data_IF_060052839758
#
_entry.id   IF_060052839758
#
_cell.length_a   1.000
_cell.length_b   1.000
_cell.length_c   1.000
_cell.angle_alpha   90.00
_cell.angle_beta   90.00
_cell.angle_gamma   90.00
#
_symmetry.space_group_name_H-M   'P 1'
#
loop_
_entity.id
_entity.type
_entity.pdbx_description
1 polymer ?
#
# COMPACT_ATOMS: atom_id res chain seq x y z
N UNK A 1 17.26 13.03 7.13
CA UNK A 1 16.60 11.37 7.50
C UNK A 1 16.20 11.00 6.09
N UNK A 2 16.40 9.74 6.39
CA UNK A 2 15.59 9.32 4.80
C UNK A 2 14.44 8.75 5.37
N UNK A 3 13.30 8.33 4.53
CA UNK A 3 12.22 7.68 4.75
C UNK A 3 12.36 6.72 4.61
N UNK A 4 12.19 6.05 5.39
CA UNK A 4 12.10 4.00 5.49
C UNK A 4 10.87 3.61 5.34
N UNK A 5 9.58 4.02 5.41
CA UNK A 5 8.39 3.54 5.26
C UNK A 5 7.55 4.25 4.09
N UNK A 6 6.98 3.81 2.72
CA UNK A 6 6.09 4.54 2.06
C UNK A 6 4.62 3.75 2.42
N UNK A 7 3.51 4.61 3.22
CA UNK A 7 2.37 4.20 3.29
C UNK A 7 1.45 4.84 1.96
N UNK A 8 0.66 4.26 0.84
CA UNK A 8 0.50 4.33 -0.17
C UNK A 8 -1.39 4.08 0.45
N UNK A 9 -2.41 5.01 -0.18
CA UNK A 9 -3.93 4.51 -0.07
C UNK A 9 -4.39 5.23 -1.83
N UNK A 10 -5.63 4.12 -2.14
CA UNK A 10 -6.37 4.81 -2.89
C UNK A 10 -6.86 5.87 -3.08
N UNK A 11 -7.45 6.15 -1.65
CA UNK A 11 -8.40 7.83 -1.51
C UNK A 11 -7.93 8.26 -0.59
N UNK A 12 -8.46 9.78 -0.09
CA UNK A 12 -8.26 10.19 1.33
C UNK A 12 -9.26 9.67 2.12
N UNK A 13 -10.83 8.90 1.84
CA UNK A 13 -11.20 7.97 2.88
C UNK A 13 -10.49 7.01 3.20
N UNK A 14 -9.46 6.63 2.75
CA UNK A 14 -8.60 5.52 3.05
C UNK A 14 -7.70 5.94 4.30
N UNK A 15 -7.28 7.13 4.47
CA UNK A 15 -6.61 7.68 5.38
C UNK A 15 -7.00 7.36 7.02
N UNK A 16 -8.78 7.33 7.01
CA UNK A 16 -8.80 7.07 8.89
C UNK A 16 -8.55 6.19 9.32
N UNK A 17 -8.13 4.58 8.04
CA UNK A 17 -7.46 3.47 8.58
C UNK A 17 -6.03 3.61 8.79
N UNK A 18 -5.51 3.83 7.56
CA UNK A 18 -4.00 3.79 7.15
C UNK A 18 -3.29 4.92 8.00
N UNK A 19 -4.20 5.39 9.08
CA UNK A 19 -3.53 6.44 9.82
C UNK A 19 -2.98 5.79 11.15
N UNK A 20 -3.48 4.82 11.40
CA UNK A 20 -2.94 3.74 12.36
C UNK A 20 -1.85 3.28 12.05
N UNK A 21 -1.42 2.78 10.93
CA UNK A 21 0.24 2.54 10.86
C UNK A 21 0.96 3.65 10.74
N UNK A 22 0.69 5.19 10.41
CA UNK A 22 1.49 5.92 10.28
C UNK A 22 1.94 5.96 12.04
N UNK A 23 0.67 6.38 12.47
CA UNK A 23 0.66 6.48 14.07
C UNK A 23 1.38 5.55 15.04
N UNK A 24 1.41 4.02 14.57
CA UNK A 24 3.05 3.20 15.10
C UNK A 24 4.29 3.50 14.24
N UNK A 25 4.50 3.49 13.25
CA UNK A 25 6.11 4.19 12.66
C UNK A 25 6.33 5.41 13.68
N UNK A 26 5.11 6.34 13.69
CA UNK A 26 5.64 7.94 14.51
C UNK A 26 6.37 7.23 15.65
N UNK A 27 5.52 6.50 16.64
CA UNK A 27 5.81 5.84 18.03
C UNK A 27 7.16 5.17 17.97
N UNK A 28 7.44 4.45 16.93
CA UNK A 28 8.33 3.69 16.97
C UNK A 28 9.92 4.59 16.15
N UNK A 29 9.61 6.00 16.03
CA UNK A 29 10.53 6.27 15.82
C UNK A 29 11.20 5.74 13.62
N UNK A 30 10.06 5.52 13.60
CA UNK A 30 10.60 5.62 11.71
C UNK A 30 9.77 6.88 11.46
N UNK A 31 10.91 6.76 10.17
CA UNK A 31 10.45 8.10 9.28
C UNK A 31 9.84 7.65 8.18
N UNK A 32 8.72 8.04 7.85
CA UNK A 32 7.93 7.40 6.63
C UNK A 32 6.78 8.52 5.91
N UNK A 33 6.50 8.27 4.91
CA UNK A 33 5.67 9.11 3.83
C UNK A 33 4.36 8.17 3.92
N UNK A 34 3.40 9.11 3.43
CA UNK A 34 2.04 8.95 3.75
C UNK A 34 1.63 9.78 1.68
N UNK A 35 1.15 8.74 1.14
CA UNK A 35 0.34 9.23 0.05
C UNK A 35 -1.00 8.59 -0.55
N UNK A 36 -1.32 9.37 -1.23
CA UNK A 36 -2.92 8.77 -2.16
C UNK A 36 -2.12 9.08 -3.59
N UNK A 37 -2.42 7.48 -3.68
CA UNK A 37 -2.11 7.26 -5.48
C UNK A 37 -3.03 5.97 -5.87
N UNK A 38 -3.61 6.38 -6.70
CA UNK A 38 -4.84 5.65 -7.12
C UNK A 38 -4.74 4.44 -8.17
N UNK A 39 -4.04 3.20 -7.87
CA UNK A 39 -3.66 2.22 -8.65
C UNK A 39 -4.40 2.21 -10.01
N UNK A 40 -6.04 2.80 -10.04
CA UNK A 40 -7.09 2.77 -11.12
C UNK A 40 -7.27 3.87 -11.97
N UNK A 41 -7.05 5.17 -11.16
CA UNK A 41 -7.37 6.79 -11.23
C UNK A 41 -6.00 7.07 -12.00
N UNK A 42 -4.88 6.99 -11.10
CA UNK A 42 -3.89 7.50 -11.57
C UNK A 42 -2.69 6.44 -11.40
N UNK A 43 -2.68 5.75 -12.57
CA UNK A 43 -1.70 4.23 -12.93
C UNK A 43 -0.54 5.23 -12.98
N UNK A 44 -0.81 5.46 -13.98
CA UNK A 44 1.20 6.40 -14.62
C UNK A 44 1.79 7.34 -13.50
N UNK A 45 0.93 8.09 -12.28
CA UNK A 45 1.38 8.73 -11.28
C UNK A 45 1.84 7.64 -10.38
N UNK A 46 1.64 6.41 -10.23
CA UNK A 46 1.82 5.38 -9.53
C UNK A 46 3.24 4.47 -9.99
N UNK A 47 3.13 4.45 -11.35
CA UNK A 47 4.50 4.13 -12.15
C UNK A 47 6.13 5.30 -11.74
N UNK A 48 5.22 6.08 -11.80
CA UNK A 48 6.28 7.32 -11.57
C UNK A 48 7.11 7.78 -10.18
N UNK A 49 5.81 6.78 -8.97
CA UNK A 49 6.37 6.76 -7.77
C UNK A 49 7.35 5.89 -7.40
N UNK A 50 6.97 4.53 -7.59
CA UNK A 50 7.45 3.23 -7.87
C UNK A 50 8.85 3.84 -8.37
N UNK A 51 8.82 3.99 -9.83
CA UNK A 51 10.24 4.26 -10.25
C UNK A 51 11.47 5.85 -8.59
N UNK A 52 10.77 6.35 -8.45
CA UNK A 52 11.09 6.81 -7.11
C UNK A 52 11.31 6.60 -5.96
N UNK A 53 10.34 5.59 -5.79
CA UNK A 53 10.96 4.83 -4.42
C UNK A 53 12.31 3.77 -4.15
N UNK A 54 12.29 3.18 -5.70
CA UNK A 54 13.87 2.12 -5.62
C UNK A 54 15.20 3.31 -5.85
N UNK A 55 14.88 4.26 -6.00
CA UNK A 55 16.17 5.53 -5.74
C UNK A 55 16.07 5.62 -4.04
N UNK A 56 15.27 5.80 -3.55
CA UNK A 56 15.40 6.09 -2.14
C UNK A 56 15.32 4.67 -1.11
N UNK A 57 15.85 4.86 -0.17
CA UNK A 57 16.30 3.76 0.80
C UNK A 57 14.81 3.46 1.77
N UNK A 58 14.16 3.39 1.51
CA UNK A 58 12.54 2.43 1.38
C UNK A 58 12.88 1.03 1.58
N UNK A 59 12.30 0.77 2.71
CA UNK A 59 12.72 -0.66 3.24
C UNK A 59 10.97 -1.32 2.93
N UNK A 60 10.01 -0.73 3.08
CA UNK A 60 8.62 -1.71 3.52
C UNK A 60 7.63 -0.24 2.85
N UNK A 61 7.20 -1.05 1.78
CA UNK A 61 5.96 0.06 1.45
C UNK A 61 4.11 -0.81 2.12
N UNK A 62 3.45 0.32 2.64
CA UNK A 62 2.14 -0.42 3.77
C UNK A 62 1.09 0.09 2.49
N UNK A 63 0.57 -0.45 1.52
CA UNK A 63 -0.84 -0.30 0.61
C UNK A 63 -2.18 -0.53 1.13
N UNK A 64 -3.07 0.32 1.06
CA UNK A 64 -4.60 0.42 1.59
C UNK A 64 -4.99 0.20 0.73
N UNK A 65 -5.86 -0.69 -0.08
CA UNK A 65 -7.25 -0.14 -0.95
C UNK A 65 -8.24 -1.34 -0.46
N UNK A 66 -9.76 -0.46 -0.89
CA UNK A 66 -10.89 -1.56 -0.98
C UNK A 66 -11.39 -2.03 -2.03
N UNK A 67 -12.15 -2.78 -2.13
CA UNK A 67 -13.16 -2.95 -3.09
C UNK A 67 -12.22 -4.06 -4.29
N UNK A 68 -12.35 -3.88 -5.27
CA UNK A 68 -11.47 -4.99 -6.28
C UNK A 68 -9.90 -3.59 -5.66
N UNK A 69 -9.18 -4.25 -4.89
CA UNK A 69 -8.11 -3.70 -4.39
C UNK A 69 -6.95 -4.05 -5.30
N UNK A 70 -6.12 -3.57 -5.95
CA UNK A 70 -5.11 -3.96 -7.26
C UNK A 70 -4.42 -3.10 -6.53
N UNK A 71 -3.80 -1.99 -5.72
CA UNK A 71 -2.93 -1.04 -5.27
C UNK A 71 -2.04 -1.92 -4.47
N UNK A 72 -2.08 -2.95 -3.58
CA UNK A 72 -0.82 -3.74 -3.13
C UNK A 72 -0.39 -4.53 -4.16
N UNK A 73 -0.93 -5.26 -5.03
CA UNK A 73 -0.11 -6.15 -6.06
C UNK A 73 0.20 -5.41 -7.18
N UNK A 74 0.02 -4.23 -7.38
CA UNK A 74 0.10 -3.57 -8.55
C UNK A 74 2.07 -2.89 -8.21
N UNK A 75 1.65 -2.50 -7.12
CA UNK A 75 3.04 -2.13 -6.52
C UNK A 75 3.94 -3.21 -6.14
N UNK A 76 3.29 -4.65 -5.77
CA UNK A 76 4.71 -5.80 -5.45
C UNK A 76 4.91 -5.79 -7.20
N UNK A 77 4.29 -6.27 -8.18
CA UNK A 77 4.57 -6.14 -8.99
C UNK A 77 5.84 -5.03 -9.83
N UNK A 78 5.86 -3.68 -9.17
CA UNK A 78 6.66 -3.14 -9.71
C UNK A 78 7.74 -2.92 -9.17
N UNK A 79 8.04 -3.48 -8.04
CA UNK A 79 9.45 -3.04 -6.85
C UNK A 79 9.54 -4.47 -6.71
N UNK A 80 11.20 -4.53 -6.15
CA UNK A 80 11.76 -5.86 -4.74
C UNK A 80 11.49 -5.35 -3.46
N UNK A 81 10.84 -4.12 -3.24
CA UNK A 81 10.58 -3.59 -1.83
C UNK A 81 9.48 -4.41 -1.09
N UNK A 82 9.69 -4.85 -0.22
CA UNK A 82 8.58 -5.36 0.34
C UNK A 82 7.18 -4.95 0.57
N UNK A 83 6.23 -5.11 0.37
CA UNK A 83 4.72 -4.61 0.20
C UNK A 83 3.97 -5.65 1.20
N UNK A 84 3.36 -4.59 1.64
CA UNK A 84 2.51 -4.92 2.93
C UNK A 84 0.78 -4.04 2.33
N UNK A 85 0.10 -5.06 2.34
CA UNK A 85 -1.80 -5.39 2.01
C UNK A 85 -2.37 -5.08 2.82
N UNK A 86 -2.98 -4.04 3.09
CA UNK A 86 -3.69 -3.28 3.96
C UNK A 86 -5.38 -3.48 3.47
N UNK A 87 -6.55 -4.71 3.57
CA UNK A 87 -7.52 -4.77 2.71
C UNK A 87 -8.33 -3.99 3.63
N UNK A 88 -8.81 -2.80 3.10
CA UNK A 88 -9.80 -1.94 3.54
C UNK A 88 -11.77 -1.94 3.42
N UNK A 89 -12.20 -1.96 4.75
CA UNK A 89 -13.42 -2.66 4.78
C UNK A 89 -14.51 -1.36 3.59
N UNK A 90 -14.83 -1.79 2.79
CA UNK A 90 -15.70 -0.87 1.78
C UNK A 90 -16.52 -1.69 1.10
N UNK A 91 -17.67 -1.18 0.85
CA UNK A 91 -18.59 -1.84 0.06
C UNK A 91 -20.23 -2.65 0.74
N UNK A 92 -20.23 -3.60 0.18
CA UNK A 92 -21.55 -4.78 0.49
C UNK A 92 -20.87 -5.81 1.31
N UNK A 93 -19.62 -5.98 1.16
CA UNK A 93 -19.04 -6.95 1.21
C UNK A 93 -17.85 -7.30 2.71
N UNK A 94 -18.43 -6.28 3.08
CA UNK A 94 -17.29 -6.46 4.52
C UNK A 94 -15.98 -6.58 4.42
N UNK A 95 -15.45 -6.20 3.39
CA UNK A 95 -14.10 -6.16 3.02
C UNK A 95 -13.23 -7.63 2.05
N UNK A 96 -14.20 -8.28 2.27
CA UNK A 96 -13.98 -9.53 1.96
C UNK A 96 -13.31 -10.08 0.66
N UNK A 97 -14.24 -8.93 -0.56
CA UNK A 97 -13.30 -8.51 -1.80
C UNK A 97 -12.41 -8.06 -1.52
N UNK A 98 -11.85 -6.95 -1.30
CA UNK A 98 -10.54 -6.60 -0.90
C UNK A 98 -9.26 -7.34 -0.06
N UNK A 99 -10.12 -8.36 0.67
CA UNK A 99 -8.78 -9.27 0.83
C UNK A 99 -8.51 -10.07 0.31
N UNK A 100 -9.59 -10.58 -0.80
CA UNK A 100 -9.35 -11.54 -2.04
C UNK A 100 -8.36 -11.00 -2.88
N UNK A 101 -8.95 -9.87 -3.30
CA UNK A 101 -8.50 -9.27 -4.24
C UNK A 101 -6.30 -8.58 -3.84
N UNK A 102 -5.99 -9.15 -2.78
CA UNK A 102 -4.65 -9.18 -2.08
C UNK A 102 -3.91 -10.11 -1.91
N UNK A 103 -4.93 -11.10 -1.42
CA UNK A 103 -4.32 -12.38 -0.92
C UNK A 103 -3.91 -13.68 -2.00
N UNK A 104 -4.66 -12.92 -3.01
CA UNK A 104 -4.76 -14.00 -3.93
C UNK A 104 -3.37 -13.69 -5.35
N UNK A 105 -2.29 -13.07 -4.53
CA UNK A 105 -1.57 -12.70 -5.51
C UNK A 105 -0.61 -14.49 -6.23
N UNK A 106 -0.20 -14.15 -7.64
CA UNK A 106 0.72 -15.18 -8.49
C UNK A 106 1.73 -15.49 -7.96
N UNK A 107 2.06 -16.71 -8.08
CA UNK A 107 3.71 -17.19 -7.47
C UNK A 107 4.39 -15.89 -8.02
N UNK A 108 5.75 -15.46 -7.48
CA UNK A 108 6.53 -14.68 -7.69
C UNK A 108 6.80 -13.24 -7.70
N UNK A 109 5.23 -12.83 -7.38
CA UNK A 109 4.66 -11.58 -6.87
C UNK A 109 4.38 -11.39 -5.78
N UNK A 110 4.98 -11.18 -4.24
CA UNK A 110 4.14 -11.42 -3.12
C UNK A 110 3.50 -10.33 -2.86
N UNK A 111 2.75 -10.03 -1.99
CA UNK A 111 1.75 -9.35 -1.21
C UNK A 111 1.70 -9.60 0.80
N UNK A 112 2.26 -9.45 1.43
CA UNK A 112 2.05 -9.80 2.52
C UNK A 112 0.50 -9.40 3.46
N UNK A 113 0.34 -10.24 4.22
CA UNK A 113 -1.35 -9.45 4.45
C UNK A 113 -1.52 -8.71 5.71
N UNK A 114 -1.73 -7.81 6.28
CA UNK A 114 -2.24 -7.41 7.44
C UNK A 114 -3.38 -7.98 7.97
N UNK A 115 -3.15 -9.07 9.41
CA UNK A 115 -4.35 -9.70 9.88
C UNK A 115 -5.02 -8.67 10.93
#
# INVERSE_FOLDING_TARGET
MSIQVAIIMGSKSDWDVMSHAAAMLSELDIQHEAKVISAHRTPDLLDEYCAKLQEKEVKVIIAGAGLAAALPGVLAAKTTIPVIGVPLVAGSLDGLDALMSIVQMPPGIPVEQWL
#
